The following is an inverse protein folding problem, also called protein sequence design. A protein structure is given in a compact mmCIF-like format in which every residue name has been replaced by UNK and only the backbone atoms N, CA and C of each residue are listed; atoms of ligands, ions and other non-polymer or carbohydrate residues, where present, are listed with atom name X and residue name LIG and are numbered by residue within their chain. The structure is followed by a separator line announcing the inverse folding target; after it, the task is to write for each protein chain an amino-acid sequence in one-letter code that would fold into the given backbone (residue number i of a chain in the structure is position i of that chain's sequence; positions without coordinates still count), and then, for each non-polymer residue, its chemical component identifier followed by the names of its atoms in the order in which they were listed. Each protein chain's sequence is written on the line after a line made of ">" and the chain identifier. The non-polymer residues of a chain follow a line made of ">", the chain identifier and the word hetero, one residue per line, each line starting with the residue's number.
data_IF_565298844205
#
_entry.id   IF_565298844205
#
_cell.length_a   1.000
_cell.length_b   1.000
_cell.length_c   1.000
_cell.angle_alpha   90.00
_cell.angle_beta   90.00
_cell.angle_gamma   90.00
#
_symmetry.space_group_name_H-M   'P 1'
#
loop_
_entity.id
_entity.type
_entity.pdbx_description
1 polymer ?
#
# COMPACT_ATOMS: atom_id res chain seq x y z
N UNK A 1 14.12 4.43 -5.51
CA UNK A 1 14.72 3.34 -4.62
C UNK A 1 13.80 1.93 -5.17
N UNK A 2 14.43 0.85 -5.78
CA UNK A 2 13.67 -0.36 -6.14
C UNK A 2 13.44 -1.06 -4.75
N UNK A 3 11.96 -1.18 -4.48
CA UNK A 3 11.75 -2.04 -3.19
C UNK A 3 11.51 -3.36 -3.57
N UNK A 4 11.72 -4.24 -2.60
CA UNK A 4 12.04 -5.88 -2.73
C UNK A 4 10.73 -6.60 -1.97
N UNK A 5 10.03 -7.48 -2.56
CA UNK A 5 9.13 -8.38 -1.71
C UNK A 5 8.87 -8.10 -0.40
N UNK A 6 10.21 -8.28 0.30
CA UNK A 6 10.33 -8.60 1.81
C UNK A 6 10.10 -6.79 2.30
N UNK A 7 10.32 -5.76 1.80
CA UNK A 7 10.24 -4.67 2.69
C UNK A 7 8.46 -3.98 2.46
N UNK A 8 7.83 -5.04 0.86
CA UNK A 8 6.41 -4.51 0.74
C UNK A 8 6.14 -5.64 1.52
N UNK A 9 6.21 -6.82 2.02
CA UNK A 9 5.45 -7.26 3.22
C UNK A 9 5.57 -7.22 3.79
N UNK A 10 6.34 -6.55 4.69
CA UNK A 10 6.96 -5.67 6.19
C UNK A 10 5.91 -4.20 5.87
N UNK A 11 5.62 -3.94 4.85
CA UNK A 11 5.22 -2.22 5.14
C UNK A 11 3.22 -2.96 5.03
N UNK A 12 3.08 -3.68 4.09
CA UNK A 12 1.55 -3.94 4.28
C UNK A 12 1.48 -4.63 5.98
N UNK A 13 1.99 -5.45 6.77
CA UNK A 13 2.11 -5.75 7.68
C UNK A 13 2.03 -4.98 8.56
N UNK A 14 2.92 -3.86 8.51
CA UNK A 14 2.73 -2.91 9.62
C UNK A 14 1.61 -1.97 9.45
N UNK A 15 1.02 -1.87 8.12
CA UNK A 15 -0.25 -0.92 7.93
C UNK A 15 -1.61 -2.11 8.48
N UNK A 16 -1.55 -3.36 8.52
CA UNK A 16 -2.28 -4.04 9.03
C UNK A 16 -2.60 -4.04 10.59
N UNK A 17 -1.24 -3.90 11.04
CA UNK A 17 -1.03 -3.44 12.16
C UNK A 17 -1.64 -2.41 12.99
N UNK A 18 -1.08 -0.96 12.60
CA UNK A 18 -1.71 -0.14 12.34
C UNK A 18 -2.56 0.24 12.56
N UNK A 19 -3.59 -0.20 11.14
CA UNK A 19 -5.87 -0.28 11.36
C UNK A 19 -5.92 -1.24 12.25
N UNK A 20 -5.39 -2.14 13.12
CA UNK A 20 -5.89 -2.91 14.40
C UNK A 20 -5.48 -1.80 15.85
N UNK A 21 -4.41 -1.29 16.06
CA UNK A 21 -4.56 -0.23 17.11
C UNK A 21 -5.64 0.68 16.89
N UNK A 22 -5.98 1.30 15.85
CA UNK A 22 -7.12 2.03 15.15
C UNK A 22 -6.81 3.51 15.82
N UNK A 23 -5.34 3.73 16.78
CA UNK A 23 -5.30 5.09 16.86
C UNK A 23 -5.20 6.27 15.56
N UNK A 24 -4.86 5.56 14.19
CA UNK A 24 -4.48 6.73 13.31
C UNK A 24 -5.98 6.54 12.36
N UNK A 25 -6.54 5.42 12.36
CA UNK A 25 -8.05 5.25 11.88
C UNK A 25 -8.78 6.28 11.95
N UNK A 26 -9.49 6.50 10.58
CA UNK A 26 -10.62 7.70 9.87
C UNK A 26 -11.86 7.28 9.16
N UNK A 27 -12.60 7.37 8.60
CA UNK A 27 -13.47 7.00 8.04
C UNK A 27 -13.15 6.74 6.58
N UNK A 28 -11.88 7.54 6.34
CA UNK A 28 -11.65 7.72 5.12
C UNK A 28 -10.18 7.00 4.84
N UNK A 29 -9.91 5.88 5.77
CA UNK A 29 -8.40 5.48 6.26
C UNK A 29 -7.79 6.10 6.99
N UNK A 30 -6.84 6.53 6.79
CA UNK A 30 -5.59 6.94 8.19
C UNK A 30 -5.79 8.24 7.59
N UNK A 31 -5.16 8.98 9.21
CA UNK A 31 -5.18 10.31 9.81
C UNK A 31 -3.89 10.98 9.37
N UNK A 32 -3.87 12.50 9.31
CA UNK A 32 -2.93 12.90 9.60
C UNK A 32 -1.57 12.43 10.49
N UNK A 33 -0.25 12.29 10.15
CA UNK A 33 0.59 11.86 10.57
C UNK A 33 0.91 10.22 10.41
N UNK A 34 0.42 9.30 10.14
CA UNK A 34 0.29 7.85 9.49
C UNK A 34 1.78 7.31 9.29
N UNK A 35 2.04 7.89 8.46
CA UNK A 35 3.28 7.54 7.42
C UNK A 35 4.37 7.76 8.84
N UNK A 36 4.65 8.51 9.46
CA UNK A 36 5.51 8.70 10.29
C UNK A 36 5.49 7.30 11.61
N UNK A 37 4.58 7.40 11.76
CA UNK A 37 4.31 5.36 12.69
C UNK A 37 4.77 4.63 12.21
N UNK A 38 4.13 4.39 11.02
CA UNK A 38 4.45 3.72 9.39
C UNK A 38 6.14 3.28 9.89
N UNK A 39 6.91 4.78 9.40
CA UNK A 39 7.69 4.33 9.35
C UNK A 39 8.86 3.98 11.06
N UNK A 40 8.36 4.39 11.74
CA UNK A 40 8.60 3.71 13.54
C UNK A 40 8.35 2.34 13.54
N UNK A 41 7.19 1.84 12.78
CA UNK A 41 7.14 0.68 12.96
C UNK A 41 8.11 -0.70 12.10
N UNK A 42 8.11 0.08 11.01
CA UNK A 42 8.95 -0.60 9.72
C UNK A 42 10.77 -0.14 10.53
N UNK A 43 11.53 0.80 10.97
CA UNK A 43 12.23 0.67 11.50
C UNK A 43 12.91 -0.17 12.57
N UNK A 44 11.53 -0.69 12.94
CA UNK A 44 11.56 -2.15 13.84
C UNK A 44 11.94 -3.57 13.71
N UNK A 45 10.83 -3.64 12.42
CA UNK A 45 11.02 -5.04 11.03
C UNK A 45 12.43 -5.00 11.09
N UNK A 46 12.49 -4.02 9.96
CA UNK A 46 13.32 -3.89 8.90
C UNK A 46 14.99 -2.39 9.33
N UNK A 47 15.44 -2.84 10.90
CA UNK A 47 16.35 -1.98 11.23
C UNK A 47 17.64 -2.17 10.26
N UNK A 48 17.85 -0.94 9.58
CA UNK A 48 18.93 -0.47 8.68
C UNK A 48 17.49 -0.27 7.15
N UNK A 49 17.08 -0.38 7.55
CA UNK A 49 16.14 0.06 6.24
C UNK A 49 16.30 1.51 6.04
N UNK A 50 16.95 2.26 4.91
CA UNK A 50 17.10 3.86 5.00
C UNK A 50 15.76 4.47 4.55
N UNK A 51 14.52 3.92 4.76
CA UNK A 51 13.19 4.35 4.42
C UNK A 51 12.70 5.68 5.16
N UNK A 52 12.39 6.81 4.43
CA UNK A 52 11.80 7.64 4.78
C UNK A 52 10.08 7.72 4.56
N UNK A 53 10.16 8.15 5.72
CA UNK A 53 7.99 8.52 5.54
C UNK A 53 7.80 9.40 4.52
N UNK A 54 8.48 9.92 3.88
CA UNK A 54 8.16 10.73 2.51
C UNK A 54 9.90 10.46 2.20
N UNK A 55 9.90 11.04 0.41
CA UNK A 55 9.18 10.34 -0.37
C UNK A 55 8.78 8.77 -0.77
N UNK A 56 9.80 7.59 -0.08
CA UNK A 56 9.80 6.48 0.38
C UNK A 56 8.39 5.79 0.39
N UNK A 57 7.86 5.47 1.73
CA UNK A 57 6.70 5.26 1.90
C UNK A 57 5.40 5.65 1.40
N UNK A 58 5.16 7.15 1.31
CA UNK A 58 4.23 7.67 0.41
C UNK A 58 4.06 7.26 -0.94
N UNK A 59 5.09 7.24 -1.81
CA UNK A 59 4.71 6.50 -3.27
C UNK A 59 4.71 5.17 -3.04
N UNK A 60 5.06 4.58 -2.03
CA UNK A 60 4.67 3.24 -2.24
C UNK A 60 3.32 2.52 -2.24
N UNK A 61 2.64 3.02 -1.13
CA UNK A 61 1.50 3.16 -0.64
C UNK A 61 0.59 3.56 -1.44
N UNK A 62 0.86 4.44 -2.62
CA UNK A 62 0.25 4.92 -3.81
C UNK A 62 -0.05 4.23 -4.49
N UNK A 63 1.55 3.63 -5.11
CA UNK A 63 1.56 2.40 -6.17
C UNK A 63 0.62 0.81 -5.21
N UNK A 64 0.93 0.68 -4.58
CA UNK A 64 0.26 -0.52 -3.25
C UNK A 64 -1.38 -0.32 -4.09
N UNK A 65 -1.92 1.06 -3.81
CA UNK A 65 -3.33 1.28 -3.47
C UNK A 65 -3.76 1.07 -5.30
N UNK A 66 -2.86 1.79 -5.85
CA UNK A 66 -3.61 1.54 -7.44
C UNK A 66 -3.66 0.32 -8.07
N UNK A 67 -2.32 -0.33 -7.21
CA UNK A 67 -2.29 -2.09 -8.47
C UNK A 67 -3.64 -2.62 -7.71
N UNK A 68 -3.69 -2.62 -5.86
CA UNK A 68 -5.09 -3.14 -5.91
C UNK A 68 -6.25 -3.09 -6.41
N UNK A 69 -6.27 -1.53 -6.90
CA UNK A 69 -7.73 -0.63 -7.28
C UNK A 69 -7.78 -1.93 -8.63
N UNK A 70 -6.73 -1.57 -9.82
CA UNK A 70 -6.39 -2.82 -10.68
C UNK A 70 -7.44 -4.08 -10.60
N UNK A 71 -6.61 -5.25 -9.88
CA UNK A 71 -6.73 -6.17 -9.47
C UNK A 71 -8.65 -6.43 -8.92
N UNK A 72 -8.94 -5.31 -7.86
CA UNK A 72 -10.36 -5.64 -7.58
C UNK A 72 -11.39 -5.09 -8.73
N UNK A 73 -11.00 -4.21 -9.84
CA UNK A 73 -11.85 -3.92 -10.59
C UNK A 73 -11.48 -5.11 -11.60
N UNK A 74 -10.69 -6.10 -11.89
CA UNK A 74 -10.84 -7.26 -12.72
C UNK A 74 -11.09 -7.97 -11.82
N UNK A 75 -11.40 -8.23 -10.25
CA UNK A 75 -12.03 -9.37 -9.87
C UNK A 75 -14.00 -9.05 -9.65
N UNK A 76 -14.05 -7.58 -9.44
CA UNK A 76 -15.40 -6.94 -8.78
C UNK A 76 -16.15 -7.00 -10.46
N UNK A 77 -15.41 -7.14 -11.49
CA UNK A 77 -16.56 -7.67 -13.26
C UNK A 77 -16.77 -5.82 -13.58
N UNK A 78 -16.37 -5.12 -12.51
CA UNK A 78 -17.53 -3.59 -12.50
C UNK A 78 -16.74 -2.38 -13.96
N UNK A 79 -15.80 -3.57 -14.54
CA UNK A 79 -14.99 -2.26 -15.15
C UNK A 79 -14.26 -3.30 -16.46
N UNK A 80 -14.60 -4.24 -16.43
CA UNK A 80 -13.77 -5.38 -17.55
C UNK A 80 -14.80 -4.62 -19.08
N UNK A 81 -15.00 -3.48 -19.51
CA UNK A 81 -15.65 -3.11 -20.89
C UNK A 81 -14.55 -2.64 -21.52
N UNK A 82 -13.26 -2.01 -20.46
CA UNK A 82 -11.87 -1.77 -21.15
C UNK A 82 -10.73 -2.95 -21.87
N UNK A 83 -11.13 -4.23 -21.17
CA UNK A 83 -10.66 -5.49 -21.03
C UNK A 83 -11.62 -6.28 -22.38
N UNK A 84 -11.33 -5.44 -23.12
CA UNK A 84 -12.04 -6.20 -24.84
C UNK A 84 -10.70 -7.24 -25.15
N UNK A 85 -11.59 -8.46 -24.98
CA UNK A 85 -10.66 -9.85 -25.82
C UNK A 85 -11.26 -9.24 -27.48
N UNK A 86 -9.71 -9.05 -27.91
CA UNK A 86 -9.87 -8.77 -29.42
C UNK A 86 -10.89 -9.79 -30.01
N UNK A 87 -11.73 -9.76 -30.36
CA UNK A 87 -12.63 -11.01 -30.65
C UNK A 87 -12.44 -10.98 -32.55
N UNK A 88 -11.45 -10.07 -32.81
CA UNK A 88 -11.01 -10.05 -34.42
C UNK A 88 -9.84 -10.09 -34.82
N UNK A 89 -9.51 -11.54 -35.07
CA UNK A 89 -8.44 -12.00 -36.07
C UNK A 89 -8.05 -11.35 -36.93
#
# INVERSE_FOLDING_TARGET
>A
MKWVPEEDAALVACMVDLHNIGTFNVDSGFQVGYLNELKIMLEKVLPHSMLKAKPNLESRIRTLKRDWTIVYDMLSGKDNSGFGWDEYR
#
